data_IF_543830894574
#
_entry.id   IF_543830894574
#
_cell.length_a   1.000
_cell.length_b   1.000
_cell.length_c   1.000
_cell.angle_alpha   90.00
_cell.angle_beta   90.00
_cell.angle_gamma   90.00
#
_symmetry.space_group_name_H-M   'P 1'
#
loop_
_entity.id
_entity.type
_entity.pdbx_description
1 polymer ?
#
# COMPACT_ATOMS: atom_id res chain seq x y z
N UNK A 1 -46.67 -24.85 -41.81
CA UNK A 1 -45.74 -24.53 -41.93
C UNK A 1 -45.31 -22.49 -41.64
N UNK A 2 -44.92 -22.95 -40.60
CA UNK A 2 -44.86 -20.96 -40.00
C UNK A 2 -43.50 -21.29 -39.62
N UNK A 3 -42.63 -20.10 -40.44
CA UNK A 3 -41.12 -20.23 -40.77
C UNK A 3 -40.39 -19.06 -39.58
N UNK A 4 -39.77 -19.55 -38.09
CA UNK A 4 -40.05 -18.78 -37.42
C UNK A 4 -38.76 -18.09 -37.65
N UNK A 5 -38.84 -16.48 -37.85
CA UNK A 5 -37.36 -15.37 -38.06
C UNK A 5 -36.89 -15.35 -37.22
N UNK A 6 -35.17 -15.57 -37.45
CA UNK A 6 -34.36 -15.29 -36.38
C UNK A 6 -34.10 -14.02 -36.11
N UNK A 7 -33.97 -13.77 -34.49
CA UNK A 7 -33.70 -12.02 -34.82
C UNK A 7 -32.00 -12.02 -34.84
N UNK A 8 -31.52 -10.76 -35.67
CA UNK A 8 -30.70 -10.89 -35.97
C UNK A 8 -29.41 -10.28 -34.79
N UNK A 9 -28.67 -10.81 -34.25
CA UNK A 9 -27.76 -9.90 -33.32
C UNK A 9 -26.95 -8.83 -33.71
N UNK A 10 -26.90 -8.48 -34.33
CA UNK A 10 -26.00 -7.64 -35.15
C UNK A 10 -25.66 -5.77 -34.44
N UNK A 11 -26.73 -6.14 -33.71
CA UNK A 11 -26.76 -4.29 -32.89
C UNK A 11 -25.72 -4.63 -31.91
N UNK A 12 -25.77 -5.49 -30.61
CA UNK A 12 -25.50 -6.33 -29.78
C UNK A 12 -23.52 -5.62 -29.87
N UNK A 13 -22.93 -6.02 -30.79
CA UNK A 13 -21.52 -6.04 -30.78
C UNK A 13 -21.17 -4.45 -31.76
N UNK A 14 -22.16 -3.33 -31.83
CA UNK A 14 -21.80 -2.40 -32.28
C UNK A 14 -22.15 -1.27 -30.57
N UNK A 15 -22.57 -2.01 -29.52
CA UNK A 15 -22.13 -1.36 -28.47
C UNK A 15 -20.88 -1.27 -27.55
N UNK A 16 -20.23 -2.22 -27.50
CA UNK A 16 -19.01 -3.18 -27.24
C UNK A 16 -17.94 -1.60 -27.26
N UNK A 17 -18.02 -1.05 -28.53
CA UNK A 17 -17.26 -0.31 -28.87
C UNK A 17 -16.97 0.91 -28.29
N UNK A 18 -18.04 1.86 -27.57
CA UNK A 18 -18.33 2.87 -26.96
C UNK A 18 -17.77 3.32 -25.51
N UNK A 19 -17.46 2.16 -24.47
CA UNK A 19 -17.05 2.19 -23.23
C UNK A 19 -15.34 1.96 -23.12
N UNK A 20 -14.24 2.28 -23.97
CA UNK A 20 -13.11 2.35 -23.43
C UNK A 20 -12.71 4.00 -22.74
N UNK A 21 -12.72 3.91 -21.75
CA UNK A 21 -12.41 5.17 -20.75
C UNK A 21 -11.14 5.74 -21.36
N UNK A 22 -10.55 6.31 -21.99
CA UNK A 22 -9.63 7.05 -22.61
C UNK A 22 -8.87 7.23 -21.55
N UNK A 23 -7.47 6.69 -21.65
CA UNK A 23 -6.64 7.03 -20.13
C UNK A 23 -5.99 8.44 -20.30
N UNK A 24 -6.29 8.99 -19.51
CA UNK A 24 -5.54 10.25 -19.57
C UNK A 24 -4.25 10.24 -19.15
N UNK A 25 -3.60 10.89 -20.07
CA UNK A 25 -2.04 11.26 -19.94
C UNK A 25 -1.93 11.72 -18.69
N UNK A 26 -1.10 11.29 -17.39
CA UNK A 26 -1.11 12.02 -16.45
C UNK A 26 -0.02 13.25 -16.89
N UNK A 27 -0.69 14.23 -16.77
CA UNK A 27 0.45 15.72 -16.94
C UNK A 27 1.03 15.68 -15.73
N UNK A 28 2.58 15.70 -15.88
CA UNK A 28 3.42 16.59 -14.82
C UNK A 28 3.05 17.99 -14.23
N UNK A 29 2.96 18.08 -12.97
CA UNK A 29 2.65 18.99 -12.35
C UNK A 29 3.51 20.08 -12.36
N UNK A 30 3.09 21.45 -12.85
CA UNK A 30 4.19 22.42 -13.14
C UNK A 30 4.69 22.88 -11.45
N UNK A 31 5.68 22.22 -11.48
CA UNK A 31 6.24 23.41 -10.19
C UNK A 31 6.66 24.80 -10.54
N UNK A 32 5.91 25.46 -9.95
CA UNK A 32 6.17 27.00 -10.15
C UNK A 32 7.42 27.49 -9.75
N UNK A 33 8.33 28.43 -10.51
CA UNK A 33 9.58 29.05 -9.83
C UNK A 33 10.34 28.46 -8.93
N UNK A 34 11.49 28.34 -9.62
CA UNK A 34 13.16 28.90 -9.49
C UNK A 34 14.07 28.34 -10.72
N UNK A 35 15.17 29.34 -10.76
CA UNK A 35 15.82 29.65 -11.79
C UNK A 35 16.65 28.38 -12.81
N UNK A 36 16.09 28.66 -14.55
CA UNK A 36 17.25 28.17 -15.49
C UNK A 36 18.59 27.99 -14.74
N UNK A 37 18.73 26.86 -14.62
CA UNK A 37 20.51 26.57 -14.73
C UNK A 37 20.82 25.83 -15.82
N UNK A 38 21.36 25.75 -16.82
CA UNK A 38 22.04 25.21 -18.34
C UNK A 38 22.46 23.92 -18.02
N UNK A 39 21.91 22.33 -19.00
CA UNK A 39 22.37 21.75 -19.03
C UNK A 39 23.94 21.22 -18.49
N UNK A 40 24.00 19.84 -18.35
CA UNK A 40 24.86 18.63 -18.12
C UNK A 40 24.63 17.12 -17.18
N UNK A 41 24.78 16.60 -17.96
CA UNK A 41 24.75 14.96 -17.09
C UNK A 41 24.42 14.87 -16.21
N UNK A 42 23.54 13.60 -16.62
CA UNK A 42 23.41 12.52 -15.37
C UNK A 42 24.21 12.38 -14.84
N UNK A 43 24.81 12.58 -13.51
CA UNK A 43 25.30 12.27 -11.85
C UNK A 43 23.35 12.29 -10.83
N UNK A 44 23.13 10.59 -11.01
CA UNK A 44 22.75 10.61 -9.97
C UNK A 44 22.65 11.51 -8.44
N UNK A 45 21.11 11.66 -8.13
CA UNK A 45 20.61 13.02 -6.76
C UNK A 45 21.26 11.93 -5.72
N UNK A 46 22.15 12.15 -5.13
CA UNK A 46 22.59 11.48 -4.00
C UNK A 46 21.99 11.93 -2.95
N UNK A 47 20.95 10.42 -3.06
CA UNK A 47 19.40 10.59 -2.15
C UNK A 47 19.91 10.70 -0.09
N UNK A 48 19.30 12.12 -0.20
CA UNK A 48 19.69 12.40 1.22
C UNK A 48 19.56 11.05 1.87
N UNK A 49 20.77 11.17 2.65
CA UNK A 49 21.19 9.57 3.30
C UNK A 49 20.58 9.83 4.16
N UNK A 50 18.90 9.84 4.27
CA UNK A 50 18.55 9.06 5.73
C UNK A 50 19.18 8.32 6.91
N UNK A 51 19.05 8.60 8.07
CA UNK A 51 20.02 8.53 9.02
C UNK A 51 20.20 6.82 9.34
N UNK A 52 21.01 6.54 9.39
CA UNK A 52 21.98 5.33 9.20
C UNK A 52 20.73 4.30 10.03
N UNK A 53 20.56 3.56 9.34
CA UNK A 53 19.90 2.13 9.93
C UNK A 53 20.45 0.98 11.01
N UNK A 54 20.13 1.05 12.17
CA UNK A 54 20.19 0.07 13.16
C UNK A 54 21.44 -1.16 12.25
N UNK A 55 23.10 -0.88 12.36
CA UNK A 55 23.96 -1.49 11.66
C UNK A 55 23.44 -3.24 11.95
N UNK A 56 23.10 -3.66 11.17
CA UNK A 56 23.08 -5.19 10.87
C UNK A 56 21.58 -5.26 10.40
N UNK A 57 20.15 -5.09 10.33
CA UNK A 57 18.75 -5.10 9.37
C UNK A 57 18.79 -5.41 8.24
N UNK A 58 18.74 -6.43 7.81
CA UNK A 58 18.13 -6.67 6.24
C UNK A 58 17.22 -5.05 5.94
N UNK A 59 17.39 -5.03 4.44
CA UNK A 59 16.05 -3.58 4.13
C UNK A 59 14.84 -4.39 3.65
N UNK A 60 13.84 -3.34 4.17
CA UNK A 60 12.59 -3.87 3.60
C UNK A 60 11.93 -2.69 3.32
N UNK A 61 10.63 -3.05 1.96
CA UNK A 61 9.74 -1.81 2.16
C UNK A 61 8.36 -2.37 1.89
N UNK A 62 7.37 -1.22 1.71
CA UNK A 62 6.09 -1.86 1.16
C UNK A 62 5.43 -1.74 -0.21
N UNK A 63 6.96 -1.77 -0.97
CA UNK A 63 6.52 -2.21 -2.06
C UNK A 63 7.74 -2.07 -2.99
N UNK A 64 8.06 -3.08 -3.97
CA UNK A 64 9.12 -3.08 -4.84
C UNK A 64 9.38 -4.83 -4.94
N UNK A 65 11.03 -4.82 -5.24
CA UNK A 65 11.70 -5.85 -4.82
C UNK A 65 12.00 -6.41 -3.70
N UNK A 66 11.90 -5.44 -2.96
CA UNK A 66 11.75 -5.42 -1.18
C UNK A 66 10.94 -5.34 -0.48
N UNK A 67 9.19 -5.11 -1.42
CA UNK A 67 8.22 -5.47 -0.58
C UNK A 67 7.81 -6.87 -0.11
N UNK A 68 6.64 -6.70 0.84
CA UNK A 68 6.04 -7.68 1.60
C UNK A 68 6.31 -9.04 1.10
N UNK A 69 5.62 -9.46 -0.59
CA UNK A 69 6.34 -10.63 -1.00
C UNK A 69 7.61 -11.24 -1.00
N UNK A 70 8.58 -10.37 -1.25
CA UNK A 70 9.90 -10.50 -0.70
C UNK A 70 10.75 -10.89 0.39
N UNK A 71 9.93 -10.10 1.80
CA UNK A 71 10.64 -10.22 3.03
C UNK A 71 11.15 -11.31 3.88
N UNK A 72 10.34 -12.96 2.92
CA UNK A 72 10.93 -14.09 3.50
C UNK A 72 12.00 -14.78 3.29
N UNK A 73 12.54 -13.65 2.40
CA UNK A 73 13.56 -14.02 1.59
C UNK A 73 15.18 -13.53 2.60
N UNK A 74 15.09 -12.74 3.20
CA UNK A 74 15.75 -12.07 4.49
C UNK A 74 15.30 -12.46 5.47
N UNK A 75 14.28 -12.62 6.00
CA UNK A 75 13.24 -12.90 7.21
C UNK A 75 12.01 -13.92 6.69
N UNK A 76 12.88 -15.20 7.51
CA UNK A 76 11.89 -16.31 6.54
C UNK A 76 10.59 -16.60 7.26
N UNK A 77 10.30 -15.82 8.53
CA UNK A 77 8.86 -15.99 9.69
C UNK A 77 7.70 -15.08 8.90
N UNK A 78 8.23 -13.99 8.08
CA UNK A 78 7.53 -13.57 7.23
C UNK A 78 6.63 -14.55 6.43
N UNK A 79 6.75 -15.64 5.72
CA UNK A 79 6.25 -16.71 5.27
C UNK A 79 5.90 -17.67 6.53
N UNK A 80 5.89 -17.38 7.67
CA UNK A 80 4.83 -18.27 8.33
C UNK A 80 3.05 -18.25 8.39
N UNK A 81 2.92 -19.20 8.77
CA UNK A 81 1.36 -19.39 8.61
C UNK A 81 0.44 -18.72 9.37
N UNK A 82 1.24 -18.37 10.59
CA UNK A 82 0.18 -17.57 11.95
C UNK A 82 0.61 -16.00 11.24
N UNK A 83 0.64 -15.51 10.61
CA UNK A 83 0.73 -13.89 10.20
C UNK A 83 -0.55 -12.95 10.06
N UNK A 84 -0.07 -11.81 10.64
CA UNK A 84 -0.94 -11.05 10.79
C UNK A 84 -0.62 -9.34 9.78
N UNK A 85 -1.62 -8.49 9.33
CA UNK A 85 -2.53 -8.48 9.47
C UNK A 85 -3.82 -9.32 9.26
N UNK A 86 -5.06 -9.89 9.79
CA UNK A 86 -5.72 -10.62 9.25
C UNK A 86 -7.47 -9.71 8.78
N UNK A 87 -8.08 -10.01 8.39
CA UNK A 87 -9.70 -9.79 8.27
C UNK A 87 -10.17 -10.39 9.66
N UNK A 88 -11.13 -9.78 10.48
CA UNK A 88 -11.72 -10.04 11.29
C UNK A 88 -13.08 -9.99 11.10
N UNK A 89 -13.77 -11.73 10.37
CA UNK A 89 -14.96 -11.70 10.07
C UNK A 89 -16.04 -11.89 11.64
N UNK A 90 -17.13 -10.65 11.82
CA UNK A 90 -17.99 -11.19 13.24
C UNK A 90 -18.58 -12.45 13.57
N UNK A 91 -19.20 -12.85 11.63
CA UNK A 91 -19.99 -13.97 12.44
C UNK A 91 -19.19 -15.21 12.30
N UNK A 92 -17.31 -15.07 12.19
CA UNK A 92 -16.81 -16.58 12.44
C UNK A 92 -15.82 -16.51 13.33
N UNK A 93 -16.46 -14.94 14.40
CA UNK A 93 -15.39 -14.95 15.85
C UNK A 93 -16.25 -15.70 17.04
N UNK A 94 -15.65 -16.25 17.65
CA UNK A 94 -16.52 -17.29 18.84
C UNK A 94 -15.90 -16.55 20.41
N UNK A 95 -17.81 -16.25 20.75
CA UNK A 95 -17.76 -15.32 21.99
C UNK A 95 -17.12 -16.40 22.97
N UNK A 96 -16.86 -16.01 24.25
CA UNK A 96 -15.61 -16.33 25.12
C UNK A 96 -16.12 -15.63 26.54
N UNK A 97 -16.58 -16.60 27.40
CA UNK A 97 -17.18 -16.06 28.55
C UNK A 97 -15.52 -16.39 29.72
N UNK A 98 -14.34 -16.90 28.82
CA UNK A 98 -13.14 -17.27 29.96
C UNK A 98 -12.66 -15.74 30.18
N UNK A 99 -12.59 -14.82 29.42
CA UNK A 99 -12.20 -13.56 29.01
C UNK A 99 -12.34 -12.69 30.02
N UNK A 100 -10.61 -12.55 30.79
CA UNK A 100 -11.07 -11.49 32.13
C UNK A 100 -11.31 -9.76 31.31
N UNK A 101 -11.93 -9.24 32.13
CA UNK A 101 -11.94 -7.46 31.38
C UNK A 101 -10.57 -6.73 30.88
N UNK A 102 -10.30 -6.27 30.02
CA UNK A 102 -8.98 -5.51 30.35
C UNK A 102 -9.39 -4.07 31.26
N UNK A 103 -8.14 -4.41 32.48
CA UNK A 103 -7.72 -3.38 32.53
C UNK A 103 -6.76 -2.63 32.88
N UNK A 104 -7.03 -1.31 32.62
CA UNK A 104 -5.90 -0.67 31.91
C UNK A 104 -5.55 0.52 33.55
N UNK A 105 -4.25 0.17 33.39
CA UNK A 105 -3.82 0.94 34.59
C UNK A 105 -2.72 2.03 34.06
N UNK A 106 -3.00 2.94 35.07
CA UNK A 106 -2.82 4.56 34.48
C UNK A 106 -2.82 5.27 32.92
N UNK A 107 -3.54 4.82 31.89
CA UNK A 107 -3.93 5.00 30.71
C UNK A 107 -4.55 6.40 30.88
N UNK A 108 -5.44 6.93 31.92
CA UNK A 108 -5.56 7.92 32.15
C UNK A 108 -4.88 9.03 32.23
N UNK A 109 -3.98 8.82 32.77
CA UNK A 109 -2.48 9.86 33.37
C UNK A 109 -2.25 10.37 32.20
N UNK A 110 -1.93 11.83 31.90
CA UNK A 110 -1.05 12.82 30.94
C UNK A 110 0.49 12.23 30.74
N UNK A 111 0.55 11.89 29.61
CA UNK A 111 1.98 11.91 28.76
C UNK A 111 3.15 12.76 29.28
N UNK A 112 4.65 12.52 29.82
CA UNK A 112 5.00 13.01 30.35
C UNK A 112 5.61 14.05 29.34
N UNK A 113 6.23 15.23 29.32
CA UNK A 113 6.73 16.10 28.63
C UNK A 113 8.21 15.47 28.01
N UNK A 114 8.68 14.41 28.12
CA UNK A 114 9.88 13.45 27.87
C UNK A 114 9.23 12.84 27.10
N UNK A 115 7.75 12.34 26.35
CA UNK A 115 7.75 11.51 25.21
C UNK A 115 8.16 12.24 24.06
N UNK A 116 8.81 11.22 23.19
CA UNK A 116 9.34 12.01 21.67
C UNK A 116 8.29 11.28 20.86
N UNK A 117 8.74 11.77 19.83
CA UNK A 117 8.11 11.10 18.58
C UNK A 117 8.82 11.17 17.48
N UNK A 118 8.93 9.93 16.51
CA UNK A 118 10.38 10.29 15.61
C UNK A 118 9.87 9.34 14.19
N UNK A 119 9.91 10.10 13.39
CA UNK A 119 9.75 10.06 11.66
C UNK A 119 10.87 8.41 11.42
N UNK A 120 10.64 7.74 10.92
CA UNK A 120 11.15 6.72 11.06
C UNK A 120 11.50 5.90 9.29
N UNK A 121 10.80 7.08 8.36
CA UNK A 121 9.97 6.69 7.22
C UNK A 121 9.91 5.43 6.65
N UNK A 122 9.29 4.61 8.20
CA UNK A 122 7.76 3.49 7.70
C UNK A 122 6.91 3.56 8.27
N UNK A 123 6.89 4.25 9.80
CA UNK A 123 5.68 4.50 10.82
C UNK A 123 6.63 6.15 11.11
#
# INVERSE_FOLDING_TARGET
MRRIREPSYWWILSLMFLTLPKHKACQPVVVGDQPLLTGGSHSGITGVMRERRTAGDPYWSYSGSHGPRGWATLYPECAAKNQSPVDVVDEKSLPSDEYLELVMDRFNVDSSNQTTMKNTGKT
#
